data_IF_539670462945
#
_entry.id   IF_539670462945
#
_cell.length_a   1.000
_cell.length_b   1.000
_cell.length_c   1.000
_cell.angle_alpha   90.00
_cell.angle_beta   90.00
_cell.angle_gamma   90.00
#
_symmetry.space_group_name_H-M   'P 1'
#
loop_
_entity.id
_entity.type
_entity.pdbx_description
1 polymer ?
#
# COMPACT_ATOMS: atom_id res chain seq x y z
N UNK A 1 -9.62 8.78 7.00
CA UNK A 1 -9.15 8.21 5.69
C UNK A 1 -9.23 8.84 4.73
N UNK A 2 -8.00 9.56 4.21
CA UNK A 2 -8.07 10.52 3.45
C UNK A 2 -6.69 10.13 2.31
N UNK A 3 -7.00 9.74 1.44
CA UNK A 3 -6.34 8.83 0.37
C UNK A 3 -6.52 10.30 -0.61
N UNK A 4 -5.74 11.05 -0.75
CA UNK A 4 -5.60 12.37 -1.66
C UNK A 4 -5.60 11.85 -3.08
N UNK A 5 -4.63 10.61 -3.25
CA UNK A 5 -4.59 10.33 -4.59
C UNK A 5 -5.93 9.52 -5.63
N UNK A 6 -6.74 9.18 -4.28
CA UNK A 6 -7.93 8.41 -4.88
C UNK A 6 -8.57 9.57 -5.09
N UNK A 7 -9.02 10.50 -4.27
CA UNK A 7 -10.04 11.79 -4.33
C UNK A 7 -9.60 12.28 -6.20
N UNK A 8 -8.05 12.70 -5.45
CA UNK A 8 -7.29 13.34 -7.27
C UNK A 8 -7.93 12.00 -8.73
N UNK A 9 -7.75 10.98 -8.16
CA UNK A 9 -8.15 9.97 -9.46
C UNK A 9 -9.52 9.99 -10.16
N UNK A 10 -10.85 10.48 -9.02
CA UNK A 10 -11.75 10.70 -9.30
C UNK A 10 -11.99 12.30 -9.72
N UNK A 11 -11.61 12.94 -8.91
CA UNK A 11 -11.88 14.43 -9.87
C UNK A 11 -11.42 14.13 -10.92
N UNK A 12 -10.27 13.68 -11.48
CA UNK A 12 -10.29 14.13 -12.74
C UNK A 12 -10.85 12.88 -13.70
N UNK A 13 -11.33 11.85 -13.30
CA UNK A 13 -12.48 10.84 -14.16
C UNK A 13 -13.29 12.26 -13.96
N UNK A 14 -14.17 12.36 -13.17
CA UNK A 14 -15.46 13.86 -13.43
C UNK A 14 -14.74 14.77 -14.54
N UNK A 15 -13.80 15.15 -14.57
CA UNK A 15 -13.55 16.54 -15.03
C UNK A 15 -13.21 16.14 -16.43
N UNK A 16 -12.60 14.86 -16.70
CA UNK A 16 -12.51 14.25 -18.17
C UNK A 16 -13.61 13.89 -18.95
N UNK A 17 -14.34 13.27 -18.11
CA UNK A 17 -16.17 13.16 -18.48
C UNK A 17 -16.78 14.28 -18.93
N UNK A 18 -16.86 15.41 -18.01
CA UNK A 18 -17.43 16.49 -18.28
C UNK A 18 -16.62 17.28 -19.37
N UNK A 19 -16.07 17.20 -19.92
CA UNK A 19 -15.52 18.06 -20.74
C UNK A 19 -14.97 17.44 -22.23
N UNK A 20 -15.46 15.86 -22.16
CA UNK A 20 -14.65 15.26 -23.51
C UNK A 20 -16.12 14.16 -23.43
N UNK A 21 -16.49 14.08 -22.56
CA UNK A 21 -17.49 12.33 -22.64
C UNK A 21 -16.80 10.80 -22.77
N UNK A 22 -15.66 11.29 -22.26
CA UNK A 22 -14.34 10.20 -22.43
C UNK A 22 -13.78 10.14 -21.30
N UNK A 23 -13.17 9.28 -20.91
CA UNK A 23 -12.16 8.86 -19.87
C UNK A 23 -11.01 7.89 -20.44
N UNK A 24 -10.06 8.34 -20.95
CA UNK A 24 -8.73 7.02 -21.01
C UNK A 24 -8.07 6.80 -19.77
N UNK A 25 -7.81 5.40 -19.51
CA UNK A 25 -6.99 4.91 -18.58
C UNK A 25 -5.39 5.93 -18.51
N UNK A 26 -4.90 5.97 -19.96
CA UNK A 26 -3.38 6.55 -20.42
C UNK A 26 -3.66 7.67 -20.08
N UNK A 27 -4.55 8.63 -20.03
CA UNK A 27 -4.49 10.20 -19.70
C UNK A 27 -4.11 10.71 -18.21
N UNK A 28 -4.39 9.13 -17.39
CA UNK A 28 -4.41 9.57 -15.66
C UNK A 28 -3.10 9.18 -15.29
N UNK A 29 -2.85 7.90 -16.08
CA UNK A 29 -1.79 6.67 -15.27
C UNK A 29 -0.49 7.17 -15.75
N UNK A 30 1.00 7.49 -15.45
CA UNK A 30 1.90 7.57 -16.16
C UNK A 30 2.95 6.37 -15.89
N UNK A 31 3.41 6.09 -16.76
CA UNK A 31 4.25 5.11 -16.79
C UNK A 31 5.48 4.94 -15.68
N UNK A 32 5.32 3.78 -14.71
CA UNK A 32 6.29 3.75 -13.51
C UNK A 32 5.38 3.96 -12.26
N UNK A 33 4.12 4.14 -12.74
CA UNK A 33 3.42 4.30 -11.26
C UNK A 33 3.47 2.11 -10.91
N UNK A 34 3.75 1.44 -11.54
CA UNK A 34 3.16 0.01 -11.47
C UNK A 34 4.95 -0.71 -10.68
N UNK A 35 5.09 -0.35 -9.85
CA UNK A 35 6.66 -0.95 -9.42
C UNK A 35 6.78 -1.50 -8.10
N UNK A 36 7.35 -2.58 -7.69
CA UNK A 36 7.15 -3.14 -6.66
C UNK A 36 7.49 -1.93 -5.35
N UNK A 37 6.70 -2.41 -4.43
CA UNK A 37 7.26 -1.15 -3.67
C UNK A 37 8.44 -1.49 -2.53
N UNK A 38 9.54 -0.73 -2.36
CA UNK A 38 9.93 -0.49 -1.29
C UNK A 38 10.04 0.07 0.19
N UNK A 39 9.42 0.58 0.26
CA UNK A 39 8.78 1.22 1.45
C UNK A 39 7.14 0.92 2.05
N UNK A 40 7.14 1.57 2.94
CA UNK A 40 5.64 1.36 3.19
C UNK A 40 4.73 2.79 3.06
N UNK A 41 5.58 3.59 3.18
CA UNK A 41 5.07 4.84 1.95
C UNK A 41 4.87 4.33 0.54
N UNK A 42 5.58 3.90 -0.08
CA UNK A 42 4.97 3.29 -1.51
C UNK A 42 4.32 2.19 -1.99
N UNK A 43 3.61 1.20 -0.83
CA UNK A 43 3.20 0.16 -0.77
C UNK A 43 1.57 0.95 -0.74
N UNK A 44 1.60 2.25 0.13
CA UNK A 44 0.58 3.07 0.53
C UNK A 44 -0.18 3.48 -0.91
N UNK A 45 1.09 4.40 -1.92
CA UNK A 45 0.85 4.88 -2.84
C UNK A 45 0.47 4.17 -4.19
N UNK A 46 0.64 2.42 -4.12
CA UNK A 46 0.24 1.52 -4.55
C UNK A 46 -1.28 1.09 -3.88
N UNK A 47 -1.14 1.21 -2.83
CA UNK A 47 -3.39 0.44 -2.71
C UNK A 47 -3.59 1.57 -3.33
N UNK A 48 -3.34 3.02 -3.40
CA UNK A 48 -4.18 4.06 -4.08
C UNK A 48 -4.57 4.27 -4.72
N UNK A 49 -3.00 4.07 -5.77
CA UNK A 49 -3.38 3.56 -7.50
C UNK A 49 -4.50 2.27 -7.20
N UNK A 50 -4.33 0.87 -6.75
CA UNK A 50 -5.34 -0.14 -6.58
C UNK A 50 -6.88 0.64 -6.57
N UNK A 51 -7.05 1.13 -5.78
CA UNK A 51 -8.26 1.97 -5.46
C UNK A 51 -8.96 2.40 -6.34
N UNK A 52 -8.04 3.40 -7.14
CA UNK A 52 -8.21 4.26 -8.32
C UNK A 52 -8.64 3.57 -10.20
N UNK A 53 -8.07 1.88 -10.00
CA UNK A 53 -8.27 1.70 -10.57
C UNK A 53 -9.40 0.47 -10.77
N UNK A 54 -9.53 0.57 -9.33
CA UNK A 54 -10.92 -0.33 -8.92
C UNK A 54 -12.51 0.41 -9.19
N UNK A 55 -12.09 1.53 -9.22
CA UNK A 55 -12.67 2.55 -9.53
C UNK A 55 -13.03 2.73 -10.70
N UNK A 56 -12.31 2.81 -11.88
CA UNK A 56 -12.23 2.76 -13.13
C UNK A 56 -13.08 1.52 -13.51
N UNK A 57 -12.67 0.47 -13.72
CA UNK A 57 -13.57 -0.66 -13.61
C UNK A 57 -15.02 -0.53 -12.79
N UNK A 58 -14.95 -0.44 -11.96
CA UNK A 58 -16.73 0.14 -11.59
C UNK A 58 -17.60 0.76 -12.57
N UNK A 59 -16.99 1.93 -12.98
CA UNK A 59 -17.29 2.90 -13.44
C UNK A 59 -17.84 2.38 -15.12
N UNK A 60 -16.69 1.79 -15.74
CA UNK A 60 -16.86 0.76 -16.70
C UNK A 60 -17.65 0.28 -17.05
N UNK A 61 -18.64 -0.45 -15.92
CA UNK A 61 -19.40 -1.09 -16.15
C UNK A 61 -20.84 -0.48 -16.20
N UNK A 62 -20.71 1.11 -16.35
CA UNK A 62 -21.95 1.77 -16.18
C UNK A 62 -21.65 2.54 -17.33
N UNK A 63 -20.89 2.97 -17.63
CA UNK A 63 -20.84 3.91 -19.01
C UNK A 63 -19.49 3.52 -19.59
N UNK A 64 -19.70 2.19 -20.66
CA UNK A 64 -19.14 1.94 -21.27
C UNK A 64 -18.46 2.71 -22.15
N UNK A 65 -19.43 3.31 -23.20
CA UNK A 65 -18.66 3.95 -24.21
C UNK A 65 -17.74 5.74 -23.63
N UNK A 66 -18.10 6.16 -22.36
CA UNK A 66 -16.88 6.43 -21.70
C UNK A 66 -15.55 6.13 -20.85
N UNK A 67 -16.05 4.92 -20.47
CA UNK A 67 -14.53 4.52 -19.80
C UNK A 67 -14.41 3.04 -20.80
N UNK A 68 -13.25 3.01 -21.65
CA UNK A 68 -13.57 2.13 -22.65
C UNK A 68 -11.93 1.26 -22.38
N UNK A 69 -11.85 1.87 -21.38
CA UNK A 69 -10.32 1.09 -21.44
C UNK A 69 -10.77 0.21 -19.82
N UNK A 70 -11.44 -0.74 -20.22
CA UNK A 70 -12.21 -1.76 -19.08
C UNK A 70 -11.04 -3.26 -18.54
N UNK A 71 -10.63 -3.56 -19.79
CA UNK A 71 -9.93 -4.62 -19.76
C UNK A 71 -8.39 -4.36 -19.52
N UNK A 72 -7.48 -3.10 -19.86
CA UNK A 72 -6.58 -2.77 -19.44
C UNK A 72 -6.71 -2.03 -17.99
N UNK A 73 -7.68 -1.91 -17.66
CA UNK A 73 -7.65 -1.23 -15.86
C UNK A 73 -7.99 -2.58 -15.44
N UNK A 74 -8.62 -3.75 -15.42
CA UNK A 74 -8.27 -4.55 -14.59
C UNK A 74 -6.97 -5.43 -14.81
N UNK A 75 -6.72 -5.78 -15.87
CA UNK A 75 -5.24 -5.73 -15.96
C UNK A 75 -4.00 -5.53 -15.03
N UNK A 76 -4.11 -4.02 -14.73
CA UNK A 76 -3.52 -3.02 -14.04
C UNK A 76 -3.75 -3.57 -12.46
N UNK A 77 -4.97 -3.47 -11.99
CA UNK A 77 -5.49 -4.00 -10.70
C UNK A 77 -5.04 -4.99 -10.81
N UNK A 78 -5.07 -5.91 -11.27
CA UNK A 78 -4.45 -7.23 -10.89
C UNK A 78 -2.58 -7.61 -11.04
N UNK A 79 -2.04 -6.57 -11.82
CA UNK A 79 -0.81 -6.38 -10.74
C UNK A 79 -0.69 -5.95 -10.22
N UNK A 80 -1.14 -4.61 -9.86
CA UNK A 80 -0.81 -3.75 -8.39
C UNK A 80 -1.36 -4.67 -6.73
N UNK A 81 -2.10 -5.31 -7.20
CA UNK A 81 -2.71 -6.69 -6.70
C UNK A 81 -1.58 -7.84 -5.93
N UNK A 82 -1.04 -8.28 -7.05
CA UNK A 82 0.35 -9.54 -6.66
C UNK A 82 1.62 -8.24 -6.21
N UNK A 83 1.79 -7.22 -7.11
CA UNK A 83 3.20 -6.52 -6.36
C UNK A 83 3.12 -5.87 -4.55
N UNK A 84 1.41 -5.73 -4.31
CA UNK A 84 1.05 -5.42 -2.53
C UNK A 84 1.30 -6.86 -1.89
N UNK A 85 0.97 -7.99 -2.81
CA UNK A 85 1.03 -9.41 -1.69
C UNK A 85 3.20 -9.55 -1.59
N UNK A 86 3.02 -9.40 -2.90
CA UNK A 86 4.90 -9.88 -2.73
C UNK A 86 5.19 -9.05 -2.04
N UNK A 87 4.83 -7.64 -1.46
CA UNK A 87 5.65 -6.59 -0.43
C UNK A 87 5.20 -7.30 0.64
N UNK A 88 3.89 -7.65 1.15
CA UNK A 88 2.98 -8.01 2.50
C UNK A 88 3.79 -9.32 2.64
N UNK A 89 4.09 -10.27 2.04
CA UNK A 89 4.50 -11.45 2.20
C UNK A 89 6.37 -11.26 2.86
N UNK A 90 7.02 -10.87 2.44
CA UNK A 90 8.64 -10.10 2.38
C UNK A 90 8.24 -9.57 4.17
N UNK A 91 7.17 -8.33 4.68
CA UNK A 91 6.92 -7.89 5.43
C UNK A 91 6.94 -9.07 6.96
N UNK A 92 5.64 -10.12 6.40
CA UNK A 92 5.43 -10.90 7.31
C UNK A 92 6.69 -11.79 7.63
N UNK A 93 7.88 -12.02 6.79
CA UNK A 93 8.93 -12.40 7.36
C UNK A 93 9.86 -11.61 8.33
N UNK A 94 9.78 -10.57 8.28
CA UNK A 94 10.33 -9.59 9.51
C UNK A 94 9.97 -9.61 10.37
N UNK A 95 10.60 -10.91 11.13
CA UNK A 95 10.62 -11.04 12.44
C UNK A 95 10.81 -9.91 13.70
N UNK A 96 9.99 -9.94 14.18
CA UNK A 96 9.88 -8.78 15.77
C UNK A 96 11.49 -8.87 15.51
N UNK A 97 12.01 -7.31 15.77
CA UNK A 97 13.62 -7.15 16.15
C UNK A 97 13.23 -7.04 17.77
N UNK A 98 14.01 -8.70 18.39
CA UNK A 98 14.25 -8.71 19.70
C UNK A 98 14.90 -7.79 20.09
N UNK A 99 14.09 -7.18 21.03
CA UNK A 99 14.69 -6.03 22.17
C UNK A 99 15.39 -6.69 22.98
N UNK A 100 17.07 -6.95 22.58
CA UNK A 100 17.58 -7.42 23.60
C UNK A 100 17.96 -6.91 24.48
N UNK A 101 16.91 -7.32 26.11
CA UNK A 101 17.07 -7.17 27.23
C UNK A 101 18.08 -7.61 27.45
N UNK A 102 19.22 -6.66 27.66
CA UNK A 102 20.69 -7.01 28.30
C UNK A 102 19.73 -7.42 30.17
N UNK A 103 19.89 -8.71 30.09
CA UNK A 103 20.44 -9.66 31.20
C UNK A 103 21.39 -8.98 32.11
N UNK A 104 21.75 -7.79 32.69
CA UNK A 104 22.76 -7.49 33.80
C UNK A 104 22.49 -8.48 34.81
N UNK A 105 23.36 -9.45 34.67
CA UNK A 105 23.34 -10.35 35.65
C UNK A 105 23.66 -9.89 36.97
N UNK A 106 23.80 -9.39 38.31
CA UNK A 106 24.09 -9.31 39.29
C UNK A 106 23.64 -10.14 40.26
N UNK A 107 23.81 -11.20 40.57
CA UNK A 107 23.59 -11.80 41.82
C UNK A 107 25.33 -11.43 42.82
N UNK A 108 24.50 -10.70 43.68
CA UNK A 108 25.38 -10.22 44.57
C UNK A 108 24.94 -11.42 45.89
N UNK A 109 25.93 -12.00 46.42
CA UNK A 109 25.22 -12.61 47.22
C UNK A 109 26.08 -12.14 48.71
N UNK A 110 25.09 -12.10 49.83
CA UNK A 110 25.41 -11.51 50.93
C UNK A 110 25.86 -12.63 51.94
N UNK A 111 26.69 -13.15 52.15
CA UNK A 111 27.49 -13.49 53.76
C UNK A 111 27.34 -12.70 54.84
N UNK A 112 26.48 -12.84 55.86
CA UNK A 112 26.78 -12.74 56.93
C UNK A 112 27.64 -13.02 57.92
N UNK A 113 29.13 -12.98 57.75
CA UNK A 113 29.84 -13.66 59.15
C UNK A 113 29.66 -13.17 60.44
N UNK A 114 29.72 -14.17 61.14
CA UNK A 114 30.14 -14.07 62.22
C UNK A 114 29.25 -13.56 63.58
N UNK A 115 29.02 -14.43 64.33
CA UNK A 115 28.84 -14.08 66.25
C UNK A 115 30.32 -14.07 66.91
N UNK A 116 30.26 -12.63 67.85
CA UNK A 116 31.38 -13.31 69.00
C UNK A 116 30.38 -12.23 69.76
N UNK A 117 29.85 -12.47 71.28
CA UNK A 117 30.15 -12.59 72.18
C UNK A 117 30.93 -11.45 73.39
#
# INVERSE_FOLDING_TARGET
MDDEISSGGLTQFAENYAKKGLVRLKEIFTPGMLQVPKSQTELKELESVHKVLDLYVWLSFRFEDAFPDHELASSQKAICSLLIEEFLQRLGWQKPRGRRVSARSTFRSALPQACRK
#
